data_IF_732367599738
#
_entry.id   IF_732367599738
#
_cell.length_a   1.000
_cell.length_b   1.000
_cell.length_c   1.000
_cell.angle_alpha   90.00
_cell.angle_beta   90.00
_cell.angle_gamma   90.00
#
_symmetry.space_group_name_H-M   'P 1'
#
loop_
_entity.id
_entity.type
_entity.pdbx_description
1 polymer ?
#
# COMPACT_ATOMS: atom_id res chain seq x y z
N UNK A 1 46.10 -15.38 -46.17
CA UNK A 1 46.09 -14.78 -44.20
C UNK A 1 45.22 -13.46 -44.08
N UNK A 2 43.99 -13.67 -43.87
CA UNK A 2 43.81 -11.87 -43.39
C UNK A 2 43.25 -12.16 -42.07
N UNK A 3 44.06 -11.17 -41.46
CA UNK A 3 43.44 -10.87 -39.91
C UNK A 3 42.66 -10.13 -40.00
N UNK A 4 41.25 -10.54 -39.84
CA UNK A 4 39.92 -9.66 -39.68
C UNK A 4 40.22 -9.38 -38.07
N UNK A 5 40.30 -8.08 -37.58
CA UNK A 5 40.45 -7.16 -36.59
C UNK A 5 39.34 -7.43 -36.46
N UNK A 6 38.39 -7.57 -35.00
CA UNK A 6 37.25 -7.25 -34.72
C UNK A 6 37.11 -6.30 -33.85
N UNK A 7 36.47 -4.98 -34.64
CA UNK A 7 36.43 -4.24 -34.20
C UNK A 7 35.42 -3.85 -33.20
N UNK A 8 35.91 -4.65 -31.95
CA UNK A 8 34.95 -3.95 -30.46
C UNK A 8 34.05 -2.81 -30.81
N UNK A 9 33.11 -2.55 -31.03
CA UNK A 9 32.40 -1.27 -30.59
C UNK A 9 32.51 -0.63 -29.35
N UNK A 10 32.60 0.30 -29.29
CA UNK A 10 32.78 0.47 -27.65
C UNK A 10 31.32 0.91 -26.83
N UNK A 11 32.03 -0.01 -25.60
CA UNK A 11 31.09 -0.26 -24.93
C UNK A 11 30.30 1.10 -24.16
N UNK A 12 28.97 0.89 -24.57
CA UNK A 12 27.92 1.98 -23.73
C UNK A 12 28.22 2.43 -22.73
N UNK A 13 28.40 3.94 -22.02
CA UNK A 13 28.80 4.19 -21.03
C UNK A 13 27.58 3.86 -20.15
N UNK A 14 28.65 2.75 -18.79
CA UNK A 14 27.56 1.73 -17.81
C UNK A 14 27.20 2.73 -16.71
N UNK A 15 26.89 4.30 -16.90
CA UNK A 15 26.38 4.95 -15.60
C UNK A 15 25.79 5.85 -16.16
N UNK A 16 24.50 5.94 -16.08
CA UNK A 16 24.04 7.70 -15.99
C UNK A 16 23.41 7.97 -15.11
N UNK A 17 23.35 9.61 -15.35
CA UNK A 17 22.99 10.26 -14.49
C UNK A 17 21.84 10.03 -14.15
N UNK A 18 20.52 10.80 -13.30
CA UNK A 18 19.18 10.43 -13.13
C UNK A 18 18.79 11.72 -12.40
N UNK A 19 18.11 12.54 -12.35
CA UNK A 19 17.61 13.49 -11.21
C UNK A 19 16.48 12.87 -10.60
N UNK A 20 16.68 13.12 -9.09
CA UNK A 20 15.76 12.97 -7.91
C UNK A 20 14.47 13.77 -8.40
N UNK A 21 13.44 13.54 -8.01
CA UNK A 21 12.20 13.89 -8.45
C UNK A 21 11.67 14.34 -7.08
N UNK A 22 11.60 12.87 -6.24
CA UNK A 22 10.46 12.63 -5.39
C UNK A 22 11.12 13.08 -4.00
N UNK A 23 10.44 12.84 -3.14
CA UNK A 23 10.52 12.91 -1.87
C UNK A 23 10.81 11.77 -1.42
N UNK A 24 10.39 10.56 -1.12
CA UNK A 24 10.85 8.96 -0.71
C UNK A 24 12.29 8.64 -0.02
N UNK A 25 12.97 9.28 -0.48
CA UNK A 25 14.12 8.89 0.44
C UNK A 25 14.99 10.08 0.40
N UNK A 26 14.02 10.90 1.18
CA UNK A 26 14.65 12.02 2.38
C UNK A 26 15.18 11.30 3.88
N UNK A 27 15.74 11.63 4.37
CA UNK A 27 16.53 12.71 3.92
C UNK A 27 18.04 12.57 2.85
N UNK A 28 18.17 11.26 2.69
CA UNK A 28 19.54 10.70 2.21
C UNK A 28 19.33 11.14 0.54
N UNK A 29 18.61 11.15 -0.07
CA UNK A 29 18.08 12.02 -1.46
C UNK A 29 17.15 13.22 -1.35
N UNK A 30 17.58 14.04 -1.86
CA UNK A 30 16.69 15.81 -1.46
C UNK A 30 16.21 15.84 -3.52
N UNK A 31 14.77 16.20 -3.93
CA UNK A 31 14.97 17.14 -5.42
C UNK A 31 15.80 17.42 -5.86
N UNK A 32 15.99 17.43 -6.92
CA UNK A 32 17.01 18.04 -7.53
C UNK A 32 18.11 17.39 -7.31
N UNK A 33 18.81 16.25 -6.65
CA UNK A 33 19.95 15.69 -6.45
C UNK A 33 19.72 14.71 -7.66
N UNK A 34 21.46 14.32 -7.68
CA UNK A 34 21.39 13.34 -9.42
C UNK A 34 21.54 11.97 -8.72
N UNK A 35 21.55 10.89 -9.06
CA UNK A 35 21.56 9.70 -8.76
C UNK A 35 22.78 8.81 -10.12
N UNK A 36 23.84 8.64 -10.17
CA UNK A 36 25.01 7.78 -10.51
C UNK A 36 24.30 6.45 -10.48
N UNK A 37 23.51 5.94 -11.59
CA UNK A 37 23.12 4.15 -11.70
C UNK A 37 23.87 3.62 -12.28
N UNK A 38 24.40 3.03 -12.12
CA UNK A 38 24.75 1.32 -12.51
C UNK A 38 23.95 0.55 -13.46
N UNK A 39 24.30 0.32 -14.47
CA UNK A 39 23.23 -0.77 -15.39
C UNK A 39 23.67 -2.07 -15.53
N UNK A 40 24.90 -2.05 -15.15
CA UNK A 40 25.60 -3.80 -15.62
C UNK A 40 24.58 -4.56 -14.45
N UNK A 41 24.38 -5.73 -15.59
CA UNK A 41 23.90 -6.47 -15.28
C UNK A 41 24.02 -7.72 -14.00
N UNK A 42 25.35 -7.56 -14.20
CA UNK A 42 26.10 -8.43 -12.69
C UNK A 42 26.43 -7.51 -11.87
N UNK A 43 25.98 -6.04 -11.53
CA UNK A 43 25.73 -5.42 -10.54
C UNK A 43 24.24 -5.20 -9.86
N UNK A 44 23.66 -5.55 -10.97
CA UNK A 44 21.99 -5.84 -10.34
C UNK A 44 21.89 -7.22 -9.75
N UNK A 45 21.99 -8.09 -10.38
CA UNK A 45 21.74 -9.48 -9.84
C UNK A 45 22.37 -9.51 -8.54
N UNK A 46 23.76 -9.06 -8.11
CA UNK A 46 23.86 -8.67 -6.55
C UNK A 46 24.00 -7.80 -5.96
N UNK A 47 23.04 -7.05 -5.99
CA UNK A 47 22.48 -6.06 -5.59
C UNK A 47 21.49 -6.76 -4.28
N UNK A 48 21.92 -5.88 -2.56
CA UNK A 48 21.85 -6.44 -1.31
C UNK A 48 21.51 -5.79 -0.21
N UNK A 49 20.95 -6.09 1.30
CA UNK A 49 20.67 -4.47 1.90
C UNK A 49 21.62 -3.50 2.24
N UNK A 50 21.02 -2.97 2.23
CA UNK A 50 21.74 -1.42 2.13
C UNK A 50 22.00 -0.38 0.90
N UNK A 51 22.00 -1.16 -0.46
CA UNK A 51 22.23 -1.06 -1.54
C UNK A 51 20.88 0.16 -2.17
N UNK A 52 20.60 0.83 -2.79
CA UNK A 52 19.76 2.12 -3.50
C UNK A 52 19.66 1.51 -4.23
N UNK A 53 18.47 0.87 -5.07
CA UNK A 53 17.45 0.13 -6.14
C UNK A 53 16.78 1.43 -7.00
N UNK A 54 16.98 1.32 -8.33
CA UNK A 54 15.82 1.85 -8.61
C UNK A 54 14.82 0.66 -9.75
N UNK A 55 14.09 0.79 -9.92
CA UNK A 55 12.56 -0.08 -10.60
C UNK A 55 11.51 1.20 -11.07
N UNK A 56 11.06 0.02 -12.10
CA UNK A 56 9.40 0.81 -12.45
C UNK A 56 8.33 0.38 -11.25
N UNK A 57 7.75 1.40 -10.95
CA UNK A 57 6.76 1.14 -10.02
C UNK A 57 5.57 0.72 -10.88
N UNK A 58 4.44 0.33 -10.38
CA UNK A 58 3.03 0.12 -10.81
C UNK A 58 2.66 1.40 -11.96
N UNK A 59 3.15 2.10 -11.95
CA UNK A 59 2.47 3.81 -12.53
C UNK A 59 3.88 3.81 -13.61
N UNK A 60 4.37 2.96 -14.02
CA UNK A 60 5.42 3.27 -15.20
C UNK A 60 6.78 4.07 -14.36
N UNK A 61 6.46 4.46 -13.49
CA UNK A 61 7.52 5.76 -12.95
C UNK A 61 8.81 4.90 -12.38
N UNK A 62 10.20 5.20 -12.74
CA UNK A 62 11.15 5.13 -12.00
C UNK A 62 11.13 5.26 -10.49
N UNK A 63 11.18 4.11 -9.56
CA UNK A 63 11.28 4.54 -8.35
C UNK A 63 12.56 4.80 -7.59
N UNK A 64 12.97 5.13 -6.79
CA UNK A 64 14.52 4.80 -6.21
C UNK A 64 14.70 4.28 -4.72
N UNK A 65 14.52 3.26 -3.96
CA UNK A 65 14.56 3.05 -2.58
C UNK A 65 15.83 1.52 -2.19
N UNK A 66 15.87 2.04 -0.88
CA UNK A 66 16.59 1.04 -0.49
C UNK A 66 16.25 -0.37 -0.11
N UNK A 67 17.28 -1.18 -0.50
CA UNK A 67 16.86 -2.75 0.07
C UNK A 67 17.07 -2.96 1.36
N UNK A 68 16.18 -3.39 2.02
CA UNK A 68 16.12 -3.88 3.47
C UNK A 68 16.44 -5.18 3.63
N UNK A 69 15.53 -6.04 2.76
CA UNK A 69 16.07 -7.84 2.70
C UNK A 69 16.21 -8.26 1.25
N UNK A 70 16.68 -10.05 1.57
CA UNK A 70 16.66 -10.25 0.01
C UNK A 70 16.08 -12.00 0.60
N UNK A 71 14.67 -12.09 0.09
CA UNK A 71 14.63 -13.52 0.05
C UNK A 71 13.61 -14.06 -0.96
N UNK A 72 14.21 -15.29 -1.58
CA UNK A 72 13.56 -16.23 -2.35
C UNK A 72 13.50 -15.66 -4.23
N UNK A 73 14.32 -14.73 -4.34
CA UNK A 73 14.63 -13.44 -5.37
C UNK A 73 13.82 -12.55 -5.69
N UNK A 74 13.31 -11.91 -4.28
CA UNK A 74 12.38 -11.15 -4.47
C UNK A 74 13.20 -9.90 -3.59
N UNK A 75 12.88 -8.69 -3.53
CA UNK A 75 13.85 -7.59 -2.74
C UNK A 75 12.42 -7.12 -2.05
N UNK A 76 12.74 -6.56 -0.37
CA UNK A 76 11.92 -6.16 0.28
C UNK A 76 12.70 -4.65 0.05
N UNK A 77 12.24 -3.15 -0.16
CA UNK A 77 12.35 -2.54 -1.01
C UNK A 77 11.81 -0.90 0.88
N UNK A 78 12.62 -0.28 0.55
CA UNK A 78 11.61 0.73 1.02
C UNK A 78 12.21 2.52 0.96
N UNK A 79 11.33 3.16 1.39
CA UNK A 79 12.04 4.83 0.68
C UNK A 79 12.80 5.25 2.23
N UNK A 80 13.50 6.01 2.40
CA UNK A 80 14.25 6.04 3.70
C UNK A 80 13.71 6.85 4.56
N UNK A 81 12.12 7.98 3.62
CA UNK A 81 11.41 8.91 4.35
C UNK A 81 9.96 7.75 4.55
N UNK A 82 9.87 6.60 4.12
CA UNK A 82 8.40 5.97 4.57
C UNK A 82 8.89 5.22 5.84
N UNK A 83 7.42 4.93 6.43
CA UNK A 83 7.73 4.46 7.85
C UNK A 83 7.44 2.71 7.33
N UNK A 84 6.83 2.17 6.54
CA UNK A 84 6.70 0.73 6.47
C UNK A 84 7.51 0.24 4.90
N UNK A 85 7.79 -0.83 5.12
CA UNK A 85 8.25 -1.38 3.54
C UNK A 85 7.34 -1.63 1.96
N UNK A 86 8.01 -1.22 1.08
CA UNK A 86 7.11 -1.53 -0.11
C UNK A 86 6.57 -2.87 -0.16
N UNK A 87 5.68 -2.87 -1.38
CA UNK A 87 5.70 -4.81 -1.49
C UNK A 87 6.92 -5.20 -2.36
N UNK A 88 6.70 -6.54 -2.36
CA UNK A 88 7.93 -7.29 -2.65
C UNK A 88 8.15 -7.41 -3.96
N UNK A 89 9.68 -6.87 -4.45
CA UNK A 89 10.44 -6.47 -5.64
C UNK A 89 10.73 -7.61 -5.95
N UNK A 90 10.65 -7.94 -7.36
CA UNK A 90 11.15 -9.36 -7.92
C UNK A 90 12.89 -8.72 -8.33
N UNK A 91 14.15 -8.97 -8.41
CA UNK A 91 15.34 -8.81 -8.34
C UNK A 91 15.38 -8.37 -9.69
N UNK A 92 14.58 -9.35 -10.62
CA UNK A 92 14.60 -9.14 -11.99
C UNK A 92 14.23 -7.71 -12.54
N UNK A 93 13.42 -6.96 -11.36
CA UNK A 93 12.74 -5.90 -11.80
C UNK A 93 13.55 -4.40 -11.59
N UNK A 94 14.66 -4.99 -10.86
CA UNK A 94 15.96 -3.23 -10.50
C UNK A 94 16.27 -3.36 -12.09
N UNK A 95 15.81 -1.93 -12.72
CA UNK A 95 16.90 -1.33 -14.08
C UNK A 95 18.14 -1.24 -13.54
N UNK A 96 18.41 -0.33 -12.36
CA UNK A 96 20.17 -0.25 -12.10
C UNK A 96 20.10 -0.09 -10.46
N UNK A 97 21.39 0.35 -10.07
CA UNK A 97 21.84 0.26 -8.56
C UNK A 97 22.48 1.09 -8.60
N UNK A 98 22.00 2.33 -7.49
CA UNK A 98 22.59 3.46 -7.31
C UNK A 98 24.17 3.39 -6.65
N UNK A 99 25.03 4.26 -7.03
CA UNK A 99 26.62 4.24 -6.71
C UNK A 99 26.78 5.30 -6.20
N UNK A 100 26.28 6.20 -6.55
CA UNK A 100 26.36 7.37 -6.33
C UNK A 100 25.68 8.25 -6.36
N UNK A 101 25.58 9.70 -5.37
CA UNK A 101 24.43 10.73 -5.50
C UNK A 101 25.52 12.32 -5.50
N UNK A 102 24.69 12.90 -6.85
CA UNK A 102 25.24 14.08 -7.05
C UNK A 102 24.38 14.98 -6.19
N UNK A 103 24.64 15.71 -4.92
CA UNK A 103 24.16 17.02 -4.47
C UNK A 103 24.79 18.45 -4.51
N UNK A 104 24.74 19.27 -5.41
CA UNK A 104 25.00 21.32 -5.24
C UNK A 104 26.62 20.65 -6.01
N UNK A 105 26.53 19.97 -7.37
CA UNK A 105 28.06 19.59 -7.91
C UNK A 105 29.01 18.47 -6.97
N UNK A 106 29.01 18.03 -5.73
CA UNK A 106 29.53 17.34 -5.03
C UNK A 106 28.79 15.82 -5.41
N UNK A 107 29.76 14.91 -5.93
CA UNK A 107 29.63 13.13 -5.66
C UNK A 107 29.61 12.68 -4.53
N UNK A 108 28.82 11.82 -4.19
CA UNK A 108 29.15 11.55 -2.78
C UNK A 108 28.42 9.90 -2.90
N UNK A 109 29.94 9.07 -2.71
CA UNK A 109 29.23 7.34 -2.88
C UNK A 109 28.39 6.95 -2.13
N UNK A 110 27.54 6.59 -2.03
CA UNK A 110 25.96 5.74 -1.74
C UNK A 110 26.75 4.36 -0.63
N UNK A 111 26.65 4.38 0.43
CA UNK A 111 26.65 3.22 1.23
C UNK A 111 25.91 2.03 1.07
N UNK A 112 26.60 0.83 0.60
CA UNK A 112 25.93 -0.16 1.16
C UNK A 112 26.20 -1.26 2.06
N UNK A 113 25.59 -2.59 2.03
CA UNK A 113 25.70 -3.46 2.55
C UNK A 113 25.17 -2.75 4.40
N UNK A 114 25.79 -2.87 5.58
CA UNK A 114 25.93 -2.69 6.75
C UNK A 114 25.77 -0.99 7.07
N UNK A 115 26.51 0.02 6.62
CA UNK A 115 26.42 1.23 6.45
C UNK A 115 25.40 1.89 5.61
N UNK A 116 24.66 1.27 4.36
CA UNK A 116 23.75 1.08 3.81
C UNK A 116 22.41 1.29 4.91
N UNK A 117 22.00 0.02 5.36
CA UNK A 117 21.16 -0.28 6.69
C UNK A 117 20.80 0.45 7.81
N UNK A 118 21.87 1.21 8.32
CA UNK A 118 22.42 2.04 9.18
C UNK A 118 21.76 3.17 8.68
N UNK A 119 21.55 3.75 7.66
CA UNK A 119 21.10 4.72 6.76
C UNK A 119 19.99 4.53 6.80
N UNK A 120 19.14 3.39 6.34
CA UNK A 120 18.09 3.34 6.70
C UNK A 120 17.48 3.51 7.50
N UNK A 121 18.12 3.28 8.84
CA UNK A 121 17.34 3.05 10.05
C UNK A 121 17.03 4.30 10.36
N UNK A 122 18.15 5.26 10.32
CA UNK A 122 18.57 6.52 10.33
C UNK A 122 17.66 7.71 9.85
N UNK A 123 17.16 7.25 8.60
CA UNK A 123 16.41 7.91 7.92
C UNK A 123 14.63 8.05 8.86
N UNK A 124 14.65 6.18 9.14
CA UNK A 124 13.39 6.24 10.39
C UNK A 124 13.07 6.62 11.12
N UNK A 125 14.55 6.96 11.77
CA UNK A 125 14.47 7.47 13.21
C UNK A 125 14.09 9.11 12.97
N UNK A 126 14.69 9.86 11.99
CA UNK A 126 14.69 10.98 11.51
C UNK A 126 13.15 11.49 11.66
N UNK A 127 12.37 10.68 10.42
CA UNK A 127 11.34 10.58 10.06
C UNK A 127 10.24 10.53 11.11
N UNK A 128 10.29 9.69 12.09
CA UNK A 128 9.68 9.42 13.41
C UNK A 128 9.83 10.39 14.69
N UNK A 129 10.96 10.93 14.80
CA UNK A 129 11.85 11.92 15.14
C UNK A 129 11.01 13.59 15.22
N UNK A 130 10.86 13.84 14.03
CA UNK A 130 10.51 14.77 13.94
C UNK A 130 8.58 15.22 13.51
N UNK A 131 8.34 13.76 13.40
CA UNK A 131 6.62 13.32 13.87
C UNK A 131 5.77 13.85 15.18
N UNK A 132 6.94 12.71 16.05
CA UNK A 132 7.03 13.24 17.58
C UNK A 132 7.31 14.48 17.98
N UNK A 133 8.26 15.25 17.34
CA UNK A 133 8.10 16.78 17.46
C UNK A 133 7.25 17.59 17.11
N UNK A 134 6.39 17.27 16.01
CA UNK A 134 5.20 18.14 15.84
C UNK A 134 3.95 17.95 16.84
N UNK A 135 3.76 16.54 17.63
CA UNK A 135 2.86 16.52 18.43
C UNK A 135 3.02 16.31 19.59
N UNK A 136 3.83 16.73 20.17
CA UNK A 136 4.49 16.50 21.10
C UNK A 136 4.63 17.94 22.10
N UNK A 137 4.12 17.86 23.22
CA UNK A 137 3.86 19.10 23.84
C UNK A 137 5.14 19.29 24.27
N UNK A 138 5.56 20.77 24.54
CA UNK A 138 7.06 21.82 24.54
C UNK A 138 7.95 21.03 25.25
N UNK A 139 7.80 20.24 26.92
CA UNK A 139 8.92 19.71 26.92
C UNK A 139 9.78 18.23 26.43
N UNK A 140 8.66 17.09 25.47
CA UNK A 140 8.92 16.19 24.96
C UNK A 140 9.29 16.85 23.73
N UNK A 141 8.72 18.05 23.31
CA UNK A 141 9.65 18.44 21.75
C UNK A 141 11.31 18.97 22.07
N UNK A 142 11.60 19.34 23.16
CA UNK A 142 13.26 19.90 23.38
C UNK A 142 13.82 18.20 22.85
N UNK A 143 13.09 17.33 24.29
CA UNK A 143 13.87 16.18 23.79
C UNK A 143 13.89 15.40 22.00
N UNK A 144 12.80 15.58 22.05
CA UNK A 144 12.77 14.97 20.04
C UNK A 144 13.73 15.35 19.44
N UNK A 145 13.73 16.73 19.46
CA UNK A 145 14.88 17.66 18.69
C UNK A 145 15.87 17.73 18.67
N UNK A 146 16.17 17.09 20.22
CA UNK A 146 18.12 16.78 20.22
C UNK A 146 18.00 15.27 19.78
N UNK A 147 17.29 14.46 19.98
CA UNK A 147 17.42 12.92 19.26
C UNK A 147 17.27 13.16 17.54
N UNK A 148 16.45 13.82 16.63
CA UNK A 148 16.41 14.35 15.62
C UNK A 148 17.88 14.84 14.95
N UNK A 149 18.27 16.26 16.09
CA UNK A 149 19.13 16.69 15.49
C UNK A 149 20.56 15.52 16.17
N UNK A 150 20.60 14.99 16.46
CA UNK A 150 21.74 13.83 17.09
C UNK A 150 21.48 13.11 15.58
N UNK A 151 20.23 12.48 15.27
CA UNK A 151 20.34 11.28 14.21
C UNK A 151 20.89 12.02 12.53
N UNK A 152 20.23 13.03 12.26
CA UNK A 152 20.70 13.91 11.39
C UNK A 152 21.90 14.04 11.04
N UNK A 153 22.84 14.34 12.47
CA UNK A 153 24.34 14.85 12.50
C UNK A 153 24.98 13.43 12.45
N UNK A 154 24.22 12.14 12.85
CA UNK A 154 24.75 11.21 12.63
C UNK A 154 24.56 10.42 11.57
N UNK A 155 23.64 10.57 10.58
CA UNK A 155 23.46 10.22 9.24
C UNK A 155 23.97 11.73 7.65
N UNK A 156 24.56 12.54 8.28
CA UNK A 156 25.58 13.35 7.73
C UNK A 156 26.96 13.39 7.62
N UNK A 157 27.47 12.33 9.03
CA UNK A 157 29.06 12.67 9.49
C UNK A 157 29.10 11.05 8.60
N UNK A 158 30.05 10.98 8.22
CA UNK A 158 30.57 9.94 7.17
C UNK A 158 30.49 8.69 8.44
N UNK A 159 29.76 7.49 8.17
CA UNK A 159 29.48 6.28 8.97
C UNK A 159 30.38 5.35 8.69
N UNK A 160 31.90 6.07 8.02
CA UNK A 160 33.63 5.40 7.70
C UNK A 160 33.73 5.36 9.13
N UNK A 161 33.70 6.37 10.33
CA UNK A 161 34.48 6.87 11.15
C UNK A 161 33.52 6.43 12.31
N UNK A 162 32.31 5.92 12.30
CA UNK A 162 31.51 5.76 13.23
C UNK A 162 32.25 4.16 14.04
N UNK A 163 32.38 4.01 15.03
CA UNK A 163 32.82 2.84 15.94
C UNK A 163 31.80 1.75 15.99
N UNK A 164 32.21 0.25 15.22
CA UNK A 164 31.85 -0.79 15.35
C UNK A 164 30.25 -1.35 16.16
N UNK A 165 30.59 -0.52 16.94
CA UNK A 165 29.86 -0.79 18.49
C UNK A 165 28.73 0.45 18.68
N UNK A 166 28.35 1.56 17.92
CA UNK A 166 27.32 1.50 17.86
C UNK A 166 25.76 1.26 16.45
N UNK A 167 26.68 0.97 15.28
CA UNK A 167 25.86 0.34 14.43
C UNK A 167 25.45 -1.24 14.79
N UNK A 168 26.24 -1.86 15.68
CA UNK A 168 25.77 -3.07 16.09
C UNK A 168 24.70 -2.69 17.11
N UNK A 169 24.76 -1.66 18.13
CA UNK A 169 24.02 -1.38 19.08
C UNK A 169 22.56 -1.17 18.12
N UNK A 170 22.20 -0.26 17.29
CA UNK A 170 21.23 0.17 16.44
C UNK A 170 20.64 -0.71 15.97
N UNK A 171 21.33 -1.69 15.16
CA UNK A 171 20.89 -3.21 14.76
C UNK A 171 20.57 -3.91 15.28
N UNK A 172 20.96 -4.10 16.68
CA UNK A 172 20.50 -5.43 17.81
C UNK A 172 19.12 -4.56 18.43
N UNK A 173 18.98 -3.41 18.76
CA UNK A 173 17.45 -2.30 18.97
C UNK A 173 16.43 -2.92 18.14
N UNK A 174 16.59 -2.37 16.69
CA UNK A 174 16.11 -2.98 15.63
C UNK A 174 15.56 -4.53 14.92
N UNK A 175 16.87 -5.38 15.46
CA UNK A 175 16.19 -6.83 15.29
C UNK A 175 15.45 -7.20 16.23
N UNK A 176 15.39 -6.58 17.24
CA UNK A 176 14.26 -6.60 18.36
C UNK A 176 12.92 -6.12 18.45
N UNK A 177 13.08 -5.05 17.56
CA UNK A 177 12.18 -4.63 17.60
C UNK A 177 11.24 -5.23 16.02
N UNK A 178 11.45 -5.69 15.03
CA UNK A 178 11.01 -7.05 14.31
C UNK A 178 10.82 -8.04 14.96
N UNK A 179 11.18 -8.58 15.89
CA UNK A 179 10.45 -9.50 17.07
C UNK A 179 9.56 -9.29 17.46
N UNK A 180 9.05 -7.99 17.62
CA UNK A 180 7.82 -7.77 18.38
C UNK A 180 6.32 -8.29 17.14
N UNK A 181 5.60 -8.94 18.25
CA UNK A 181 4.65 -9.53 18.04
C UNK A 181 3.31 -8.85 16.90
N UNK A 182 3.60 -9.44 15.71
CA UNK A 182 2.56 -8.80 14.85
C UNK A 182 1.56 -7.50 14.99
N UNK A 183 0.74 -7.85 16.44
CA UNK A 183 -0.26 -7.34 16.85
C UNK A 183 0.10 -5.85 17.81
N UNK A 184 1.58 -5.77 18.01
CA UNK A 184 2.25 -4.85 18.40
C UNK A 184 2.52 -3.81 17.52
N UNK A 185 2.95 -4.19 16.36
CA UNK A 185 3.38 -3.16 15.05
C UNK A 185 1.69 -2.57 14.58
N UNK A 186 0.99 -3.31 14.59
CA UNK A 186 -0.42 -3.12 14.22
C UNK A 186 -0.92 -2.16 15.24
N UNK A 187 -1.03 -2.19 16.32
CA UNK A 187 -1.14 -1.45 17.67
C UNK A 187 -0.17 0.15 17.29
N UNK A 188 0.59 0.25 17.05
CA UNK A 188 1.57 0.90 17.07
C UNK A 188 1.53 1.85 15.82
N UNK A 189 1.25 0.97 15.17
CA UNK A 189 0.63 1.90 13.12
C UNK A 189 -0.58 2.72 13.44
N UNK A 190 -1.30 2.13 14.07
CA UNK A 190 -2.74 2.74 14.55
C UNK A 190 -2.61 4.00 15.47
N UNK A 191 -1.58 3.50 16.73
CA UNK A 191 -1.77 4.80 17.59
C UNK A 191 -0.90 6.21 17.17
N UNK A 192 0.27 5.91 15.91
CA UNK A 192 0.94 6.30 15.21
C UNK A 192 -0.43 7.34 14.51
N UNK A 193 -1.17 6.66 13.67
CA UNK A 193 -2.28 7.15 12.77
C UNK A 193 -3.17 7.98 13.45
N UNK A 194 -3.77 7.79 15.07
CA UNK A 194 -4.70 8.74 15.41
C UNK A 194 -3.97 10.23 16.06
N UNK A 195 -2.39 9.77 16.01
CA UNK A 195 -1.47 11.18 16.30
C UNK A 195 -1.46 11.78 15.06
N UNK A 196 -1.87 11.07 13.91
CA UNK A 196 -1.53 11.99 12.72
C UNK A 196 -2.36 12.53 11.67
N UNK A 197 -3.63 11.92 12.15
CA UNK A 197 -4.95 12.81 11.22
C UNK A 197 -5.52 14.08 12.11
N UNK A 198 -4.71 15.23 12.12
CA UNK A 198 -4.75 16.22 12.44
C UNK A 198 -4.74 16.84 11.52
N UNK A 199 -5.55 17.59 10.62
CA UNK A 199 -6.34 18.39 9.15
C UNK A 199 -4.55 19.48 8.92
N UNK A 200 -4.03 19.04 7.99
CA UNK A 200 -3.02 19.46 7.30
C UNK A 200 -2.37 19.67 5.98
N UNK A 201 -3.23 19.99 5.15
CA UNK A 201 -3.16 20.03 3.97
C UNK A 201 -4.81 20.55 3.10
N UNK A 202 -5.05 21.96 2.40
CA UNK A 202 -6.16 21.89 2.25
C UNK A 202 -6.77 21.53 1.62
N UNK A 203 -7.44 20.34 1.67
CA UNK A 203 -9.07 19.52 0.55
C UNK A 203 -10.25 20.61 1.29
N UNK A 204 -10.86 20.99 0.23
CA UNK A 204 -11.99 21.58 0.14
C UNK A 204 -13.04 21.22 1.96
N UNK A 205 -13.01 22.12 2.88
CA UNK A 205 -13.82 22.15 4.15
C UNK A 205 -14.71 20.66 3.96
N UNK A 206 -14.31 19.73 4.74
CA UNK A 206 -14.92 18.78 4.58
C UNK A 206 -16.39 18.82 5.49
N UNK A 207 -17.92 18.72 4.07
CA UNK A 207 -18.80 19.01 4.63
C UNK A 207 -19.41 18.38 6.04
N UNK A 208 -19.44 19.14 7.03
CA UNK A 208 -19.92 18.94 8.26
C UNK A 208 -20.84 17.75 8.54
N UNK A 209 -20.10 16.51 8.59
CA UNK A 209 -21.06 15.55 9.00
C UNK A 209 -20.01 14.28 7.66
N UNK A 210 -19.63 14.55 6.45
CA UNK A 210 -19.12 13.49 5.77
C UNK A 210 -17.59 13.35 6.55
N UNK A 211 -18.08 11.36 6.57
CA UNK A 211 -16.60 10.77 6.60
C UNK A 211 -15.88 10.57 5.63
N UNK A 212 -14.53 10.06 5.83
CA UNK A 212 -13.88 10.41 4.71
C UNK A 212 -12.90 8.49 5.01
N UNK A 213 -12.92 7.66 4.50
CA UNK A 213 -12.59 6.20 4.65
C UNK A 213 -11.03 5.86 3.56
N UNK A 214 -10.00 5.38 4.28
CA UNK A 214 -9.26 4.11 3.37
C UNK A 214 -8.15 4.07 4.14
N UNK A 215 -7.39 3.35 3.94
CA UNK A 215 -6.36 2.28 4.60
C UNK A 215 -6.72 0.81 5.14
N UNK A 216 -6.28 0.74 5.81
CA UNK A 216 -6.67 -0.83 6.99
C UNK A 216 -7.22 -0.41 7.71
N UNK A 217 -8.32 -0.64 8.47
CA UNK A 217 -8.64 -0.73 9.85
C UNK A 217 -8.50 -1.15 11.12
N UNK A 218 -8.47 -0.61 12.09
CA UNK A 218 -7.68 -0.74 13.86
C UNK A 218 -8.28 -2.22 14.07
N UNK A 219 -9.97 -1.62 14.55
CA UNK A 219 -10.67 -2.32 15.39
C UNK A 219 -12.03 -2.13 14.83
N UNK A 220 -12.77 -2.17 15.34
CA UNK A 220 -14.36 -2.49 14.69
C UNK A 220 -14.44 -1.34 14.61
N UNK A 221 -15.73 -0.94 13.18
CA UNK A 221 -15.72 0.07 13.14
C UNK A 221 -17.29 0.05 12.52
N UNK A 222 -17.98 1.65 13.08
CA UNK A 222 -18.99 1.51 12.14
C UNK A 222 -19.37 3.27 11.58
N UNK A 223 -20.10 2.79 10.39
CA UNK A 223 -20.11 3.81 9.13
C UNK A 223 -21.57 4.51 9.27
N UNK A 224 -22.07 5.77 9.18
CA UNK A 224 -23.31 5.89 9.05
C UNK A 224 -23.67 7.49 8.23
N UNK A 225 -24.41 7.58 7.61
CA UNK A 225 -24.74 9.50 6.91
C UNK A 225 -23.73 9.19 5.62
N UNK A 226 -23.23 9.90 5.54
CA UNK A 226 -21.84 10.20 4.18
C UNK A 226 -20.41 9.89 4.43
N UNK A 227 -20.23 8.83 3.54
CA UNK A 227 -18.81 8.38 3.45
C UNK A 227 -18.50 7.92 2.56
N UNK A 228 -16.79 9.31 2.43
CA UNK A 228 -15.77 9.36 0.90
C UNK A 228 -14.89 7.96 0.54
N UNK A 229 -14.93 7.20 0.21
CA UNK A 229 -14.47 6.29 0.22
C UNK A 229 -12.69 7.01 -0.90
N UNK A 230 -11.84 7.28 -0.61
CA UNK A 230 -10.77 8.63 -0.87
C UNK A 230 -9.33 6.86 -1.88
N UNK A 231 -9.70 5.40 -1.24
CA UNK A 231 -9.16 4.36 -1.72
C UNK A 231 -9.27 3.22 -1.23
N UNK A 232 -8.88 2.38 -1.05
CA UNK A 232 -8.85 0.87 -0.42
C UNK A 232 -9.31 1.26 0.99
N UNK A 233 -10.25 0.84 1.46
CA UNK A 233 -10.43 0.21 2.72
C UNK A 233 -10.32 -1.45 3.13
N UNK A 234 -9.78 -1.81 4.06
CA UNK A 234 -9.08 -3.13 4.15
C UNK A 234 -9.79 -3.58 5.46
N UNK A 235 -10.92 -4.53 5.62
CA UNK A 235 -11.57 -5.00 7.05
C UNK A 235 -10.80 -6.26 7.20
N UNK A 236 -9.51 -6.22 8.44
CA UNK A 236 -8.57 -7.44 8.82
C UNK A 236 -8.92 -8.46 9.11
N UNK A 237 -8.85 -9.49 9.44
CA UNK A 237 -9.34 -10.26 10.19
C UNK A 237 -9.34 -10.44 11.79
N UNK A 238 -10.79 -10.67 11.91
CA UNK A 238 -10.97 -10.33 13.54
C UNK A 238 -11.64 -9.30 13.59
N UNK A 239 -11.66 -7.90 12.84
CA UNK A 239 -12.35 -6.98 13.31
C UNK A 239 -13.36 -6.85 12.12
N UNK A 240 -14.54 -5.92 12.38
CA UNK A 240 -15.94 -6.03 11.77
C UNK A 240 -15.98 -4.78 11.28
N UNK A 241 -16.39 -4.20 10.05
CA UNK A 241 -17.08 -3.32 9.51
C UNK A 241 -18.81 -3.38 9.70
N UNK A 242 -19.67 -2.08 10.30
CA UNK A 242 -20.96 -2.08 10.16
C UNK A 242 -21.35 -1.06 9.42
N UNK A 243 -21.80 -1.03 8.31
CA UNK A 243 -22.49 0.04 8.00
C UNK A 243 -24.26 0.21 7.93
N UNK A 244 -24.73 1.49 8.80
CA UNK A 244 -26.03 1.58 9.17
C UNK A 244 -26.71 1.61 7.72
N UNK A 245 -27.78 1.45 8.07
CA UNK A 245 -29.06 2.33 7.56
C UNK A 245 -29.05 3.36 7.10
N UNK A 246 -29.36 3.71 5.63
CA UNK A 246 -29.29 5.24 5.44
C UNK A 246 -28.13 5.85 4.94
N UNK A 247 -26.55 4.90 5.62
CA UNK A 247 -25.16 5.36 5.12
C UNK A 247 -25.01 5.30 3.32
N UNK A 248 -24.45 6.63 3.20
CA UNK A 248 -24.29 6.84 1.41
C UNK A 248 -22.72 7.14 1.36
N UNK A 249 -21.99 5.88 0.67
CA UNK A 249 -20.87 5.50 0.63
C UNK A 249 -20.58 6.10 -0.81
N UNK A 250 -20.06 6.73 -1.01
CA UNK A 250 -19.49 7.32 -2.00
C UNK A 250 -17.96 7.04 -2.35
N UNK A 251 -17.47 6.64 -3.79
CA UNK A 251 -16.23 6.86 -4.21
C UNK A 251 -15.68 7.90 -4.50
N UNK A 252 -14.68 8.16 -3.58
CA UNK A 252 -13.77 9.67 -5.14
C UNK A 252 -12.56 9.31 -5.83
N UNK A 253 -12.78 9.56 -6.91
CA UNK A 253 -11.54 9.71 -7.85
C UNK A 253 -10.44 10.63 -8.25
N UNK A 254 -9.27 10.72 -7.63
CA UNK A 254 -8.81 9.76 -8.08
C UNK A 254 -8.55 8.85 -6.15
N UNK A 255 -8.37 7.52 -6.47
CA UNK A 255 -7.79 6.84 -5.62
C UNK A 255 -6.70 7.19 -4.99
N UNK A 256 -6.38 7.47 -3.15
CA UNK A 256 -5.12 7.95 -3.44
C UNK A 256 -4.57 7.06 -2.09
N UNK A 257 -4.86 6.04 -2.13
CA UNK A 257 -4.19 4.45 -1.33
C UNK A 257 -4.87 2.95 -2.44
N UNK A 258 -3.83 2.78 -2.34
CA UNK A 258 -3.74 1.08 -2.80
C UNK A 258 -3.49 0.14 -1.79
N UNK A 259 -4.14 -0.66 -1.69
CA UNK A 259 -4.08 -2.31 -1.00
C UNK A 259 -3.51 -3.11 -2.86
N UNK A 260 -2.48 -3.31 -3.05
CA UNK A 260 -1.77 -3.75 -3.84
C UNK A 260 -1.86 -5.58 -3.98
N UNK A 261 -3.27 -6.16 -3.70
CA UNK A 261 -2.88 -7.54 -3.72
C UNK A 261 -3.22 -8.29 -5.38
N UNK A 262 -2.21 -8.61 -5.37
CA UNK A 262 -2.47 -9.43 -7.03
C UNK A 262 -2.74 -10.78 -6.82
N UNK A 263 -3.69 -11.55 -7.40
CA UNK A 263 -4.18 -13.01 -7.00
C UNK A 263 -4.20 -13.63 -8.54
N UNK A 264 -3.52 -14.63 -8.56
CA UNK A 264 -4.10 -16.05 -9.54
C UNK A 264 -4.85 -16.48 -9.39
N UNK A 265 -6.51 -16.60 -10.22
CA UNK A 265 -7.37 -17.05 -10.50
C UNK A 265 -7.12 -17.78 -11.86
N UNK A 266 -7.70 -18.88 -11.80
CA UNK A 266 -7.70 -20.10 -13.12
C UNK A 266 -6.13 -20.00 -14.08
N UNK A 267 -5.14 -19.25 -13.53
CA UNK A 267 -3.64 -19.29 -14.16
C UNK A 267 -3.53 -17.47 -14.62
N UNK A 268 -4.34 -17.39 -14.57
CA UNK A 268 -4.53 -15.53 -14.91
C UNK A 268 -4.19 -14.80 -13.80
N UNK A 269 -3.40 -14.29 -13.85
CA UNK A 269 -2.77 -12.94 -12.53
C UNK A 269 -3.55 -11.78 -12.75
N UNK A 270 -4.87 -11.58 -11.72
CA UNK A 270 -5.52 -10.65 -11.92
C UNK A 270 -5.18 -9.52 -11.05
N UNK A 271 -5.02 -8.61 -11.40
CA UNK A 271 -4.70 -6.98 -10.68
C UNK A 271 -5.47 -5.79 -10.89
N UNK A 272 -6.22 -5.88 -9.08
CA UNK A 272 -7.01 -5.16 -8.66
C UNK A 272 -6.55 -3.72 -9.35
N UNK A 273 -7.75 -3.15 -10.16
CA UNK A 273 -7.52 -1.79 -10.54
C UNK A 273 -6.63 -0.53 -9.63
N UNK A 274 -5.95 0.20 -10.10
CA UNK A 274 -4.90 0.65 -9.56
C UNK A 274 -5.66 2.52 -9.50
N UNK A 275 -6.71 2.38 -10.20
CA UNK A 275 -7.24 3.36 -9.91
C UNK A 275 -9.01 3.47 -9.58
N UNK A 276 -9.19 2.73 -9.11
CA UNK A 276 -10.81 2.37 -8.45
C UNK A 276 -10.65 2.00 -7.23
N UNK A 277 -11.14 2.55 -6.21
CA UNK A 277 -11.70 2.59 -4.80
C UNK A 277 -11.88 0.72 -4.60
N UNK A 278 -11.53 0.39 -3.42
CA UNK A 278 -12.28 -0.76 -3.13
C UNK A 278 -12.56 -1.32 -1.42
N UNK A 279 -13.59 -2.05 -1.05
CA UNK A 279 -13.81 -2.43 -0.02
C UNK A 279 -13.42 -4.00 0.17
N UNK A 280 -12.05 -4.41 0.64
CA UNK A 280 -11.35 -5.55 0.91
C UNK A 280 -11.23 -6.09 2.24
N UNK A 281 -12.53 -6.85 1.80
CA UNK A 281 -12.84 -7.69 3.53
C UNK A 281 -12.30 -8.64 3.64
N UNK A 282 -11.16 -9.27 4.14
CA UNK A 282 -10.85 -10.24 5.14
C UNK A 282 -11.36 -10.95 7.19
N UNK A 283 -11.62 -9.82 7.31
CA UNK A 283 -12.70 -9.92 8.66
C UNK A 283 -14.03 -10.08 8.30
N UNK A 284 -15.27 -9.18 8.68
CA UNK A 284 -16.47 -9.18 8.76
C UNK A 284 -16.87 -7.99 8.62
N UNK A 285 -18.03 -7.67 7.66
CA UNK A 285 -18.53 -6.93 7.09
C UNK A 285 -20.02 -7.20 7.05
N UNK A 286 -20.55 -6.14 8.13
CA UNK A 286 -21.84 -5.64 8.01
C UNK A 286 -22.83 -4.95 7.48
N UNK A 287 -23.55 -5.14 6.65
CA UNK A 287 -23.99 -4.33 6.04
C UNK A 287 -26.31 -4.30 6.36
N UNK A 288 -25.85 -3.05 7.05
CA UNK A 288 -27.89 -3.34 7.58
C UNK A 288 -28.78 -2.32 7.25
N UNK A 289 -28.80 -2.50 6.19
CA UNK A 289 -29.81 -1.24 5.02
C UNK A 289 -31.33 -1.49 5.44
N UNK A 290 -31.70 -0.94 5.26
CA UNK A 290 -33.45 -0.98 5.23
C UNK A 290 -33.94 -0.97 3.89
N UNK A 291 -35.56 -1.47 3.59
CA UNK A 291 -36.54 -1.14 2.79
C UNK A 291 -36.31 0.51 2.62
N UNK A 292 -36.66 1.12 3.49
CA UNK A 292 -36.96 2.75 3.82
C UNK A 292 -35.67 3.26 3.67
N UNK A 293 -34.66 2.92 4.05
CA UNK A 293 -33.28 3.29 3.81
C UNK A 293 -32.00 2.61 4.26
N UNK A 294 -31.81 2.45 2.57
CA UNK A 294 -30.74 1.37 2.04
C UNK A 294 -29.57 2.13 2.46
N UNK A 295 -28.49 1.01 2.70
CA UNK A 295 -27.01 1.43 2.67
C UNK A 295 -26.99 1.56 1.35
N UNK A 296 -26.48 2.30 0.54
CA UNK A 296 -25.75 2.74 -0.61
C UNK A 296 -24.56 3.44 -0.81
N UNK A 297 -24.01 2.22 -2.02
CA UNK A 297 -22.40 2.51 -2.58
C UNK A 297 -22.94 2.36 -3.88
N UNK A 298 -21.45 4.14 -3.81
CA UNK A 298 -21.96 4.33 -5.36
C UNK A 298 -20.57 5.03 -6.10
N UNK A 299 -20.45 5.28 -7.26
CA UNK A 299 -19.62 5.89 -7.65
C UNK A 299 -18.57 5.04 -9.04
N UNK A 300 -17.26 5.12 -9.38
CA UNK A 300 -16.12 4.28 -10.33
C UNK A 300 -15.38 3.97 -9.17
N UNK A 301 -15.83 2.37 -8.73
CA UNK A 301 -15.12 1.88 -8.02
C UNK A 301 -15.16 0.40 -8.34
N UNK A 302 -14.13 -0.42 -7.46
CA UNK A 302 -14.37 -1.99 -7.63
C UNK A 302 -14.82 -2.78 -6.84
N UNK A 303 -15.49 -2.13 -5.90
CA UNK A 303 -16.66 -3.22 -5.13
C UNK A 303 -16.20 -3.43 -4.10
N UNK A 304 -17.04 -4.51 -3.74
CA UNK A 304 -16.80 -5.14 -1.88
C UNK A 304 -16.00 -6.54 -2.96
N UNK A 305 -14.78 -7.04 -2.26
CA UNK A 305 -14.37 -8.26 -2.42
C UNK A 305 -13.83 -8.96 -0.99
N UNK A 306 -14.31 -9.95 -0.92
CA UNK A 306 -14.08 -10.69 0.31
C UNK A 306 -13.13 -11.79 -0.35
N UNK A 307 -11.81 -11.60 0.74
CA UNK A 307 -10.88 -12.65 0.70
C UNK A 307 -10.94 -13.51 1.76
N UNK A 308 -11.86 -14.83 2.15
CA UNK A 308 -11.60 -15.53 3.09
C UNK A 308 -12.66 -15.14 4.25
N UNK A 309 -13.40 -14.02 4.13
CA UNK A 309 -14.09 -13.15 4.91
C UNK A 309 -15.36 -13.17 4.99
N UNK A 310 -16.09 -12.74 5.69
CA UNK A 310 -17.57 -12.79 5.68
C UNK A 310 -18.52 -11.95 5.39
N UNK A 311 -19.23 -11.88 5.12
CA UNK A 311 -20.17 -10.41 4.39
C UNK A 311 -21.86 -10.55 4.76
N UNK A 312 -22.31 -10.12 5.66
CA UNK A 312 -23.84 -10.06 5.97
C UNK A 312 -24.69 -8.83 5.32
N UNK A 313 -25.12 -9.20 4.19
CA UNK A 313 -25.81 -7.74 3.92
C UNK A 313 -27.58 -7.96 3.85
N UNK A 314 -28.30 -7.08 4.48
CA UNK A 314 -29.90 -6.25 4.09
C UNK A 314 -29.80 -4.94 3.62
N UNK A 315 -30.80 -5.30 2.47
CA UNK A 315 -31.18 -3.48 2.55
C UNK A 315 -29.30 -3.18 2.01
N UNK A 316 -29.18 -3.38 1.07
CA UNK A 316 -27.65 -2.72 0.74
C UNK A 316 -28.23 -2.56 -1.06
N UNK A 317 -27.60 -1.37 -1.65
CA UNK A 317 -28.09 -0.88 -2.69
C UNK A 317 -26.34 -0.49 -3.85
N UNK A 318 -26.08 -0.91 -3.97
CA UNK A 318 -24.40 -1.40 -4.95
C UNK A 318 -24.63 -0.75 -6.20
N UNK A 319 -23.84 -0.04 -7.07
CA UNK A 319 -23.91 0.83 -8.32
C UNK A 319 -22.95 1.28 -8.97
N UNK A 320 -22.54 1.25 -9.96
CA UNK A 320 -21.49 1.63 -11.03
C UNK A 320 -19.68 0.78 -10.48
N UNK A 321 -20.52 -0.69 -10.25
CA UNK A 321 -19.29 -1.51 -9.44
C UNK A 321 -18.65 -1.94 -10.93
N UNK A 322 -17.62 -2.16 -10.55
CA UNK A 322 -16.71 -3.34 -11.93
C UNK A 322 -17.09 -4.57 -11.17
N UNK A 323 -17.18 -5.23 -9.89
CA UNK A 323 -17.82 -5.74 -9.35
C UNK A 323 -18.29 -5.98 -8.05
N UNK A 324 -19.83 -5.81 -8.15
CA UNK A 324 -20.77 -5.41 -6.94
C UNK A 324 -20.13 -6.13 -5.98
N UNK A 325 -20.25 -7.84 -5.68
CA UNK A 325 -19.77 -8.06 -4.40
C UNK A 325 -18.57 -9.59 -5.41
N UNK A 326 -17.39 -9.53 -4.69
CA UNK A 326 -16.90 -10.87 -5.28
C UNK A 326 -16.53 -11.30 -4.39
N UNK A 327 -16.96 -13.07 -4.41
CA UNK A 327 -16.68 -13.96 -2.82
C UNK A 327 -15.25 -15.04 -3.20
N UNK A 328 -14.36 -14.69 -2.50
CA UNK A 328 -13.15 -15.66 -2.92
C UNK A 328 -12.40 -16.01 -1.75
N UNK A 329 -11.31 -17.62 -1.80
CA UNK A 329 -10.79 -17.98 -0.53
C UNK A 329 -11.35 -18.79 -0.12
N UNK A 330 -12.67 -19.48 -0.33
CA UNK A 330 -13.84 -19.64 1.02
C UNK A 330 -14.16 -18.36 1.66
N UNK A 331 -14.58 -17.20 1.21
CA UNK A 331 -15.05 -16.64 1.77
C UNK A 331 -16.44 -16.82 1.73
N UNK A 332 -17.17 -16.33 2.80
CA UNK A 332 -19.29 -16.35 2.80
C UNK A 332 -19.99 -14.98 2.44
N UNK A 333 -20.76 -14.93 1.59
CA UNK A 333 -21.71 -13.74 1.10
C UNK A 333 -23.00 -14.58 1.70
N UNK A 334 -23.75 -13.58 2.35
CA UNK A 334 -25.20 -13.75 2.79
C UNK A 334 -25.52 -12.44 2.47
N UNK A 335 -26.96 -12.31 1.28
CA UNK A 335 -27.29 -11.06 0.60
C UNK A 335 -28.72 -10.93 0.90
N UNK A 336 -29.29 -10.25 1.56
CA UNK A 336 -31.04 -10.51 1.67
C UNK A 336 -31.56 -9.08 1.09
N UNK A 337 -32.80 -8.73 0.51
CA UNK A 337 -33.20 -7.74 0.23
C UNK A 337 -31.87 -6.73 -0.70
N UNK A 338 -31.38 -7.37 -1.51
CA UNK A 338 -29.70 -6.28 -2.06
C UNK A 338 -30.25 -5.98 -3.44
N UNK A 339 -29.95 -4.65 -3.78
CA UNK A 339 -29.98 -4.17 -5.28
C UNK A 339 -28.58 -4.03 -5.79
N UNK A 340 -28.84 -4.73 -7.18
CA UNK A 340 -26.95 -4.17 -8.14
C UNK A 340 -27.69 -3.40 -9.23
N UNK A 341 -27.14 -2.65 -9.89
CA UNK A 341 -27.62 -1.17 -10.62
C UNK A 341 -26.39 -1.16 -11.16
N UNK A 342 -26.42 -1.30 -12.28
CA UNK A 342 -25.08 -0.73 -13.30
C UNK A 342 -23.68 -1.43 -12.76
N UNK A 343 -23.86 -2.46 -12.72
CA UNK A 343 -22.57 -3.41 -12.14
C UNK A 343 -21.73 -3.72 -13.88
N UNK A 344 -20.64 -3.85 -13.80
CA UNK A 344 -19.74 -4.76 -14.81
C UNK A 344 -20.08 -6.45 -14.65
N UNK A 345 -20.10 -6.94 -13.71
CA UNK A 345 -20.49 -7.85 -12.63
C UNK A 345 -21.61 -7.51 -11.34
N UNK A 346 -22.40 -8.28 -11.19
CA UNK A 346 -23.14 -8.18 -10.22
C UNK A 346 -22.61 -8.52 -9.02
N UNK A 347 -22.57 -10.10 -9.07
CA UNK A 347 -21.91 -11.10 -8.03
C UNK A 347 -21.48 -12.05 -8.63
N UNK A 348 -19.84 -12.08 -7.92
CA UNK A 348 -19.11 -13.28 -8.76
C UNK A 348 -18.18 -13.96 -7.34
N UNK A 349 -18.28 -15.35 -7.65
CA UNK A 349 -18.12 -16.56 -6.50
C UNK A 349 -17.03 -17.17 -6.87
N UNK A 350 -15.98 -17.52 -6.12
CA UNK A 350 -14.91 -18.04 -7.06
C UNK A 350 -14.07 -18.69 -5.88
N UNK A 351 -13.18 -20.25 -5.67
CA UNK A 351 -12.34 -20.15 -4.82
C UNK A 351 -12.75 -21.32 -3.71
N UNK A 352 -14.12 -21.86 -3.77
CA UNK A 352 -14.80 -22.55 -2.69
C UNK A 352 -15.61 -22.02 -1.81
N UNK A 353 -15.80 -20.58 -2.13
CA UNK A 353 -16.60 -19.57 -1.16
C UNK A 353 -18.37 -19.68 -1.03
N UNK A 354 -18.54 -19.30 -0.62
CA UNK A 354 -20.17 -19.77 -0.49
C UNK A 354 -20.95 -18.43 -0.72
N UNK A 355 -22.37 -18.36 -1.55
CA UNK A 355 -23.23 -17.55 -1.59
C UNK A 355 -24.76 -17.74 -1.35
N UNK A 356 -25.30 -16.83 -0.57
CA UNK A 356 -26.86 -17.08 -0.50
C UNK A 356 -27.25 -15.61 -0.94
N UNK A 357 -27.81 -15.42 -1.53
CA UNK A 357 -28.73 -14.33 -2.24
C UNK A 357 -30.07 -14.40 -2.19
N UNK A 358 -30.89 -14.07 -1.40
CA UNK A 358 -32.26 -13.84 -1.08
C UNK A 358 -33.14 -12.54 -1.84
N UNK A 359 -34.23 -12.76 -2.09
CA UNK A 359 -34.84 -11.33 -2.13
C UNK A 359 -34.39 -10.42 -2.69
N UNK A 360 -33.35 -10.34 -3.80
CA UNK A 360 -32.74 -9.52 -4.22
C UNK A 360 -32.69 -9.27 -5.93
N UNK A 361 -32.15 -8.16 -6.44
CA UNK A 361 -32.96 -7.67 -7.58
C UNK A 361 -31.19 -7.32 -8.32
N UNK A 362 -30.87 -7.56 -9.51
CA UNK A 362 -29.95 -7.03 -10.62
C UNK A 362 -30.37 -6.87 -11.47
N UNK A 363 -29.88 -5.41 -11.93
CA UNK A 363 -30.57 -4.16 -13.26
C UNK A 363 -29.31 -4.19 -14.05
N UNK A 364 -29.56 -3.93 -15.27
CA UNK A 364 -28.85 -3.11 -15.76
C UNK A 364 -27.25 -3.37 -15.63
N UNK A 365 -27.01 -4.79 -15.74
CA UNK A 365 -25.98 -4.96 -15.41
C UNK A 365 -25.24 -5.89 -16.35
N UNK A 366 -23.99 -5.82 -17.04
CA UNK A 366 -23.51 -6.54 -17.68
C UNK A 366 -23.34 -7.92 -17.61
N UNK A 367 -22.82 -8.13 -16.39
CA UNK A 367 -23.24 -9.57 -16.10
C UNK A 367 -24.21 -9.15 -14.42
N UNK A 368 -24.72 -10.73 -14.78
CA UNK A 368 -25.16 -10.82 -13.44
C UNK A 368 -24.67 -11.59 -12.27
N UNK A 369 -24.59 -13.05 -12.42
CA UNK A 369 -23.82 -13.98 -11.17
C UNK A 369 -22.73 -14.64 -12.67
N UNK A 370 -21.81 -14.94 -11.37
CA UNK A 370 -20.47 -15.76 -11.84
C UNK A 370 -20.29 -16.43 -10.97
N UNK A 371 -20.61 -18.05 -10.72
CA UNK A 371 -19.79 -19.05 -10.19
C UNK A 371 -18.90 -19.31 -11.29
N UNK A 372 -17.76 -19.73 -9.85
CA UNK A 372 -16.59 -20.75 -10.13
C UNK A 372 -15.93 -21.58 -9.06
N UNK A 373 -16.82 -22.45 -8.63
CA UNK A 373 -16.49 -23.24 -7.85
C UNK A 373 -17.23 -22.85 -6.23
N UNK A 374 -17.28 -23.69 -5.34
CA UNK A 374 -18.33 -23.37 -4.44
C UNK A 374 -19.48 -23.72 -3.92
N UNK A 375 -20.54 -23.17 -3.32
CA UNK A 375 -21.56 -23.08 -3.24
C UNK A 375 -22.51 -22.31 -3.36
N UNK A 376 -23.67 -21.93 -3.91
CA UNK A 376 -24.41 -21.10 -4.35
C UNK A 376 -25.65 -21.06 -4.12
N UNK A 377 -26.58 -20.97 -3.29
CA UNK A 377 -27.95 -20.43 -2.94
C UNK A 377 -28.95 -19.41 -3.60
N UNK A 378 -29.50 -19.27 -4.31
CA UNK A 378 -30.51 -18.34 -4.85
C UNK A 378 -31.56 -18.46 -4.50
N UNK A 379 -32.58 -17.53 -4.15
CA UNK A 379 -34.18 -17.92 -3.72
C UNK A 379 -34.70 -16.21 -3.84
N UNK A 380 -35.75 -16.28 -4.94
CA UNK A 380 -36.19 -14.93 -4.98
C UNK A 380 -35.58 -14.07 -5.54
N UNK A 381 -34.42 -14.07 -6.34
CA UNK A 381 -34.02 -13.40 -7.36
C UNK A 381 -34.49 -13.29 -8.57
N UNK A 382 -34.53 -11.68 -8.77
CA UNK A 382 -35.11 -11.00 -10.15
C UNK A 382 -33.77 -10.75 -11.02
N UNK A 383 -33.95 -10.63 -12.00
CA UNK A 383 -32.77 -10.31 -13.21
C UNK A 383 -33.40 -9.70 -14.07
N UNK A 384 -33.30 -7.89 -14.50
CA UNK A 384 -33.72 -7.60 -15.77
C UNK A 384 -32.63 -6.71 -16.38
N UNK A 385 -32.77 -6.43 -18.00
CA UNK A 385 -32.17 -5.43 -18.79
C UNK A 385 -31.85 -4.34 -18.21
#
# INVERSE_FOLDING_TARGET
>A
MGTHELHLSPQPPRKRLVAVAGESMQPFLSPGDALELDLDPARRAAAGPGDIVVFLDAGARLTAHRILARWRGTLITKGDARLLPDMPLPAAAVVAVASASLSRGRRRPLASGAAGMAAAAAGTMIVVCRRLAQVAAWPVRGVLLVVWSAAEAAAHTPLWTAEPAAARALAAVMSRAETAPEHFCVRLSVALRRAWERPGTEAPAPVIGARSAGGMLAADETWSGDVRLFGDVVVPRGVTLTVRAGACVVSESPKRWHHGVSRRAHGESRQADPRRPRLAVYGRLIIAGQAEAPASFSGEWEGIALYGGELEAQGAKLTGAIRGVSARDGARALLRDCFFERCDMAVEVAGGSALELVDSRISDCAGGLAADGGTSLLRGVSLSD
#
